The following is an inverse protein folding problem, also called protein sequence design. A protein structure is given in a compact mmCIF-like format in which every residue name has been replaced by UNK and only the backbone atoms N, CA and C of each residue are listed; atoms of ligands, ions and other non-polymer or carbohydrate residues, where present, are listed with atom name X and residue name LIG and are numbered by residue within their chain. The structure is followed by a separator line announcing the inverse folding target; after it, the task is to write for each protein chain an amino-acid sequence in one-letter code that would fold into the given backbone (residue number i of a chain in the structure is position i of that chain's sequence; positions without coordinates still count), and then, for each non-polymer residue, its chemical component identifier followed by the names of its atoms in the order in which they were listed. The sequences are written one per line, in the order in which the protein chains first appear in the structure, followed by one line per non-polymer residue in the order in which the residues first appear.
data_IF_684247624667
#
_entry.id   IF_684247624667
#
_cell.length_a   1.000
_cell.length_b   1.000
_cell.length_c   1.000
_cell.angle_alpha   90.00
_cell.angle_beta   90.00
_cell.angle_gamma   90.00
#
_symmetry.space_group_name_H-M   'P 1'
#
loop_
_entity.id
_entity.type
_entity.pdbx_description
1 polymer ?
#
# COMPACT_ATOMS: atom_id res chain seq x y z
N UNK A 1 -5.72 -14.22 -2.20
CA UNK A 1 -5.05 -14.22 -3.35
C UNK A 1 -3.95 -15.27 -3.07
N UNK A 2 -3.05 -16.03 -4.35
CA UNK A 2 -1.69 -15.68 -4.15
C UNK A 2 -0.93 -15.37 -3.12
N UNK A 3 -0.09 -15.70 -2.55
CA UNK A 3 0.71 -15.15 -2.22
C UNK A 3 2.05 -15.98 -2.09
N UNK A 4 3.35 -15.66 -2.94
CA UNK A 4 4.07 -16.37 -3.50
C UNK A 4 5.84 -15.99 -3.14
N UNK A 5 6.65 -16.32 -2.15
CA UNK A 5 7.42 -15.46 -1.18
C UNK A 5 8.98 -15.34 -2.76
N UNK A 6 8.88 -15.62 -3.61
CA UNK A 6 9.76 -15.92 -4.90
C UNK A 6 9.49 -15.29 -6.09
N UNK A 7 8.36 -14.61 -6.46
CA UNK A 7 7.68 -13.83 -7.39
C UNK A 7 6.85 -13.00 -7.24
N UNK A 8 6.51 -12.13 -8.32
CA UNK A 8 5.28 -11.25 -7.86
C UNK A 8 3.70 -12.10 -8.57
N UNK A 9 2.72 -11.22 -7.21
CA UNK A 9 1.04 -12.17 -7.75
C UNK A 9 0.28 -11.13 -7.82
N UNK A 10 -0.63 -11.32 -8.23
CA UNK A 10 -2.00 -10.33 -8.10
C UNK A 10 -3.07 -11.10 -7.32
N UNK A 11 -3.21 -10.33 -6.40
CA UNK A 11 -4.54 -10.72 -5.18
C UNK A 11 -5.82 -9.78 -6.13
N UNK A 12 -7.03 -10.47 -5.57
CA UNK A 12 -8.14 -9.94 -6.02
C UNK A 12 -8.95 -8.80 -4.36
N UNK A 13 -9.07 -7.57 -5.09
CA UNK A 13 -9.64 -7.07 -3.57
C UNK A 13 -10.93 -6.91 -3.82
N UNK A 14 -11.41 -7.62 -2.87
CA UNK A 14 -12.58 -7.80 -2.37
C UNK A 14 -13.83 -6.94 -1.39
N UNK A 15 -13.53 -5.82 -1.53
CA UNK A 15 -14.26 -4.82 -0.83
C UNK A 15 -12.92 -3.73 -0.07
N UNK A 16 -13.92 -2.96 0.45
CA UNK A 16 -13.26 -1.94 1.70
C UNK A 16 -14.44 -1.51 2.29
N UNK A 17 -13.81 -0.48 3.57
CA UNK A 17 -15.01 0.25 4.29
C UNK A 17 -14.39 1.94 4.30
N UNK A 18 -15.26 2.61 5.09
CA UNK A 18 -14.98 4.51 4.61
C UNK A 18 -14.94 4.78 3.28
N UNK A 19 -13.71 5.41 2.96
CA UNK A 19 -13.28 5.98 2.06
C UNK A 19 -13.14 4.78 0.52
N UNK A 20 -13.16 3.36 0.79
CA UNK A 20 -12.55 2.47 0.25
C UNK A 20 -13.84 1.68 -0.26
N UNK A 21 -15.17 2.15 0.78
CA UNK A 21 -16.21 1.66 0.61
C UNK A 21 -16.94 1.27 -0.83
N UNK A 22 -16.91 -0.01 -1.33
CA UNK A 22 -17.37 -0.47 -2.75
C UNK A 22 -15.82 -0.64 -3.51
N UNK A 23 -14.85 -0.72 -3.02
CA UNK A 23 -13.55 -1.06 -3.59
C UNK A 23 -13.64 -2.43 -4.29
N UNK A 24 -13.17 -2.36 -5.69
CA UNK A 24 -13.22 -3.99 -6.14
C UNK A 24 -11.90 -3.59 -7.25
N UNK A 25 -11.42 -4.92 -7.59
CA UNK A 25 -10.18 -4.88 -8.53
C UNK A 25 -9.62 -5.54 -8.51
N UNK A 26 -7.77 -5.15 -8.64
CA UNK A 26 -6.50 -6.22 -8.38
C UNK A 26 -5.56 -5.39 -7.46
N UNK A 27 -4.90 -6.05 -6.76
CA UNK A 27 -3.63 -5.84 -6.11
C UNK A 27 -2.10 -6.41 -6.64
N UNK A 28 -1.10 -5.80 -7.25
CA UNK A 28 -0.46 -6.39 -7.39
C UNK A 28 0.76 -6.19 -6.20
N UNK A 29 1.31 -7.65 -5.73
CA UNK A 29 2.29 -7.93 -4.92
C UNK A 29 3.14 -8.09 -5.53
N UNK A 30 4.48 -7.05 -4.85
CA UNK A 30 5.80 -7.22 -5.57
C UNK A 30 6.67 -7.53 -4.13
N UNK A 31 7.61 -8.43 -4.46
CA UNK A 31 8.02 -8.93 -3.03
C UNK A 31 9.42 -8.25 -3.25
N UNK A 32 10.07 -7.29 -2.34
CA UNK A 32 11.40 -7.00 -2.24
C UNK A 32 12.57 -7.47 -1.58
N UNK A 33 12.37 -7.75 -0.66
CA UNK A 33 13.23 -8.52 0.69
C UNK A 33 12.20 -9.67 1.04
N UNK A 34 12.12 -10.74 0.72
CA UNK A 34 11.26 -11.94 1.45
C UNK A 34 12.43 -11.89 3.15
N UNK A 35 11.61 -11.79 4.35
CA UNK A 35 10.05 -11.66 4.49
C UNK A 35 9.29 -10.46 4.78
N UNK A 36 10.41 -9.24 4.74
CA UNK A 36 10.55 -7.83 5.75
C UNK A 36 10.04 -6.77 4.96
N UNK A 37 10.26 -7.07 3.43
CA UNK A 37 9.72 -5.96 2.28
C UNK A 37 8.91 -5.93 1.60
N UNK A 38 7.57 -5.69 1.20
CA UNK A 38 6.73 -5.74 -0.05
C UNK A 38 6.46 -4.64 -0.53
N UNK A 39 5.74 -4.43 -1.43
CA UNK A 39 5.46 -3.66 -2.36
C UNK A 39 3.98 -3.59 -3.20
N UNK A 40 3.21 -3.19 -2.59
CA UNK A 40 1.90 -2.90 -3.29
C UNK A 40 1.32 -2.10 -4.18
N UNK A 41 0.69 -2.61 -5.53
CA UNK A 41 0.64 -1.32 -6.41
C UNK A 41 -1.23 -2.14 -6.17
N UNK A 42 -2.03 -1.11 -5.97
CA UNK A 42 -3.76 -1.40 -6.07
C UNK A 42 -4.19 -0.76 -6.85
N UNK A 43 -4.94 -1.65 -8.15
CA UNK A 43 -5.97 -0.75 -9.08
C UNK A 43 -6.87 -1.07 -8.50
N UNK A 44 -7.45 0.03 -7.80
CA UNK A 44 -9.08 0.20 -7.85
C UNK A 44 -9.83 0.74 -8.69
N UNK A 45 -11.35 -0.06 -8.42
CA UNK A 45 -12.51 0.43 -9.26
C UNK A 45 -13.56 0.42 -8.46
N UNK A 46 -14.56 1.70 -8.81
CA UNK A 46 -15.78 1.51 -7.78
C UNK A 46 -15.68 2.86 -6.85
N UNK A 47 -14.88 3.43 -6.43
CA UNK A 47 -15.10 4.41 -5.71
C UNK A 47 -14.43 5.80 -5.88
N UNK A 48 -14.95 7.02 -5.55
CA UNK A 48 -13.93 8.20 -5.97
C UNK A 48 -12.69 8.61 -5.73
N UNK A 49 -12.71 9.45 -6.25
CA UNK A 49 -11.16 9.85 -6.12
C UNK A 49 -10.60 9.86 -4.30
N UNK A 50 -9.23 9.22 -4.69
CA UNK A 50 -8.56 9.22 -3.24
C UNK A 50 -8.21 10.41 -2.83
N UNK A 51 -8.00 10.69 -1.53
CA UNK A 51 -7.09 12.10 -0.53
C UNK A 51 -6.15 12.14 -1.08
N UNK A 52 -5.61 13.16 -1.82
CA UNK A 52 -3.91 13.64 -2.17
C UNK A 52 -2.79 13.23 -1.25
N UNK A 53 -3.26 12.90 -0.15
CA UNK A 53 -2.21 12.67 0.92
C UNK A 53 -1.95 10.83 0.72
N UNK A 54 -2.77 10.10 -0.45
CA UNK A 54 -2.30 8.80 -0.45
C UNK A 54 -2.14 8.90 -1.78
N UNK A 55 -1.78 9.77 -2.85
CA UNK A 55 -1.37 9.84 -3.89
C UNK A 55 -0.16 10.77 -4.10
N UNK A 56 1.05 10.31 -3.32
CA UNK A 56 2.08 10.83 -3.80
C UNK A 56 3.28 10.07 -4.35
N UNK A 57 4.00 10.44 -4.76
CA UNK A 57 4.82 9.87 -6.27
C UNK A 57 5.50 8.55 -5.25
N UNK A 58 5.36 7.44 -5.70
CA UNK A 58 5.74 6.19 -4.70
C UNK A 58 7.37 6.32 -5.81
N UNK A 59 8.59 6.50 -4.33
CA UNK A 59 9.63 5.75 -4.39
C UNK A 59 9.79 4.64 -5.15
N UNK A 60 10.58 4.49 -6.41
CA UNK A 60 10.94 3.11 -7.00
C UNK A 60 11.33 2.18 -5.90
N UNK A 61 10.99 0.74 -6.72
CA UNK A 61 10.63 -0.11 -5.16
C UNK A 61 12.07 -1.28 -5.76
N UNK A 62 12.68 -0.73 -4.16
CA UNK A 62 14.26 -1.72 -4.71
C UNK A 62 14.51 -2.17 -3.04
N UNK A 63 15.22 -3.24 -2.49
CA UNK A 63 15.73 -3.64 -1.54
C UNK A 63 16.23 -2.69 -0.42
N UNK A 64 16.87 -1.41 -0.81
CA UNK A 64 17.13 -0.34 0.05
C UNK A 64 16.16 0.72 0.44
N UNK A 65 15.13 0.56 -0.35
CA UNK A 65 14.04 1.54 0.14
C UNK A 65 13.72 1.63 1.78
N UNK A 66 13.31 2.60 2.32
CA UNK A 66 13.40 2.73 3.99
C UNK A 66 12.52 3.80 4.11
N UNK A 67 11.44 3.93 5.11
CA UNK A 67 10.75 4.56 5.93
C UNK A 67 11.51 5.99 6.25
N UNK A 68 10.80 7.14 5.71
CA UNK A 68 11.31 8.59 6.34
C UNK A 68 11.93 8.19 8.07
N UNK A 69 12.72 8.95 8.85
CA UNK A 69 12.48 8.83 9.97
C UNK A 69 11.56 9.49 10.82
N UNK A 70 10.91 10.57 10.17
CA UNK A 70 9.49 10.95 10.74
C UNK A 70 8.77 10.39 10.88
N UNK A 71 8.50 9.21 9.53
CA UNK A 71 7.46 8.64 9.76
C UNK A 71 7.52 7.01 10.87
N UNK A 72 8.61 6.97 10.18
CA UNK A 72 9.30 5.75 11.11
C UNK A 72 9.27 6.42 13.19
N UNK A 73 9.43 7.28 13.09
CA UNK A 73 8.99 8.04 15.03
C UNK A 73 7.88 8.38 15.07
N UNK A 74 6.49 8.02 14.30
CA UNK A 74 5.25 8.55 14.14
C UNK A 74 5.25 10.00 14.37
N UNK A 75 5.83 11.11 13.97
CA UNK A 75 5.56 12.47 13.65
C UNK A 75 4.38 13.02 13.15
N UNK A 76 3.69 13.75 14.04
CA UNK A 76 2.47 14.11 13.98
C UNK A 76 2.38 14.60 12.36
N UNK A 77 2.87 14.99 11.61
CA UNK A 77 3.06 15.81 9.91
C UNK A 77 3.66 14.49 9.14
N UNK A 78 3.87 13.18 9.59
CA UNK A 78 4.39 12.09 8.91
C UNK A 78 2.95 10.87 8.95
N UNK A 79 2.29 11.12 9.72
CA UNK A 79 1.06 10.41 9.89
C UNK A 79 -0.38 10.61 9.16
N UNK A 80 -1.19 9.39 8.91
CA UNK A 80 -2.63 10.00 8.73
C UNK A 80 -2.80 9.98 9.84
N UNK A 81 -4.12 10.60 10.03
CA UNK A 81 -5.15 10.94 11.44
C UNK A 81 -5.25 9.84 11.68
N UNK A 82 -5.38 9.51 13.26
CA UNK A 82 -5.74 8.13 14.05
C UNK A 82 -5.29 6.81 13.08
N UNK A 83 -3.80 6.83 12.89
CA UNK A 83 -3.50 5.66 11.80
C UNK A 83 -3.52 4.23 12.96
N UNK A 84 -4.01 3.07 12.28
CA UNK A 84 -3.40 1.81 12.67
C UNK A 84 -2.59 1.29 13.67
N UNK A 85 -2.35 0.74 15.11
CA UNK A 85 -1.48 0.62 15.30
C UNK A 85 -1.41 -0.95 15.32
#
# INVERSE_FOLDING_TARGET
GPYLTYEDTYLAVTGGSGIFKGARGQVKLHQLIFPFKIFYTFYLEGIPPLPAELLGEPVPPSPAVEPTPAAKATEPHATIPNFTN
#
